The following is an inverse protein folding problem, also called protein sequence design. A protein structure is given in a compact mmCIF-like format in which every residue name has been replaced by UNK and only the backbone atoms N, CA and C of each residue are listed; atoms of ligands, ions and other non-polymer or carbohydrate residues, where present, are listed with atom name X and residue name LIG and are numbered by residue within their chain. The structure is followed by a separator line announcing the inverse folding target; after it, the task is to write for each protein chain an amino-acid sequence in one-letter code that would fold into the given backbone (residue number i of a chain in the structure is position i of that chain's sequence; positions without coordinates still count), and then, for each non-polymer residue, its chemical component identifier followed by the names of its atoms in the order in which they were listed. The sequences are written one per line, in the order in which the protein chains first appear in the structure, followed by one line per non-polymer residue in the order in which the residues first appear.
data_IF_616791390596
#
_entry.id   IF_616791390596
#
_cell.length_a   1.000
_cell.length_b   1.000
_cell.length_c   1.000
_cell.angle_alpha   90.00
_cell.angle_beta   90.00
_cell.angle_gamma   90.00
#
_symmetry.space_group_name_H-M   'P 1'
#
loop_
_entity.id
_entity.type
_entity.pdbx_description
1 polymer ?
#
# COMPACT_ATOMS: atom_id res chain seq x y z
N UNK A 1 4.69 6.73 -18.34
CA UNK A 1 4.04 7.63 -16.89
C UNK A 1 4.48 8.49 -16.17
N UNK A 2 4.15 9.37 -16.11
CA UNK A 2 4.47 10.39 -14.22
C UNK A 2 3.16 10.65 -13.39
N UNK A 3 3.50 10.76 -12.70
CA UNK A 3 2.98 11.27 -11.28
C UNK A 3 3.03 12.97 -10.90
N UNK A 4 1.69 13.65 -10.72
CA UNK A 4 1.74 14.54 -10.17
C UNK A 4 1.36 15.36 -8.57
N UNK A 5 1.39 16.14 -8.30
CA UNK A 5 0.82 16.71 -6.92
C UNK A 5 -0.88 16.98 -7.09
N UNK A 6 -1.61 16.42 -6.66
CA UNK A 6 -3.17 17.48 -6.74
C UNK A 6 -3.45 18.72 -6.85
N UNK A 7 -2.01 19.30 -5.45
CA UNK A 7 -2.22 20.63 -5.36
C UNK A 7 -1.41 21.83 -6.24
N UNK A 8 -1.08 20.79 -7.85
CA UNK A 8 -0.32 21.94 -8.94
C UNK A 8 1.29 22.02 -8.75
N UNK A 9 2.12 21.24 -8.00
CA UNK A 9 2.96 21.36 -8.33
C UNK A 9 3.91 20.71 -9.70
N UNK A 10 4.44 21.26 -10.34
CA UNK A 10 5.28 20.82 -11.87
C UNK A 10 5.93 20.08 -11.64
N UNK A 11 6.36 19.45 -10.60
CA UNK A 11 7.18 18.05 -10.22
C UNK A 11 6.72 17.40 -11.07
N UNK A 12 7.24 16.46 -11.88
CA UNK A 12 7.08 15.14 -12.36
C UNK A 12 7.74 13.67 -11.76
N UNK A 13 7.27 12.83 -11.12
CA UNK A 13 7.96 12.12 -10.65
C UNK A 13 7.71 10.42 -11.14
N UNK A 14 8.16 9.81 -10.84
CA UNK A 14 8.32 8.70 -11.64
C UNK A 14 7.00 7.76 -10.48
N UNK A 15 6.68 6.79 -11.02
CA UNK A 15 6.00 5.64 -9.20
C UNK A 15 6.75 5.35 -8.70
N UNK A 16 7.89 5.12 -9.31
CA UNK A 16 8.43 4.64 -8.00
C UNK A 16 9.52 5.53 -7.14
N UNK A 17 9.80 7.23 -7.86
CA UNK A 17 9.96 7.99 -6.89
C UNK A 17 8.34 8.40 -6.02
N UNK A 18 7.34 8.56 -6.33
CA UNK A 18 6.13 8.86 -5.87
C UNK A 18 5.84 7.74 -4.86
N UNK A 19 5.80 6.06 -4.47
CA UNK A 19 5.66 5.45 -3.81
C UNK A 19 6.90 5.70 -2.62
N UNK A 20 7.91 5.64 -3.12
CA UNK A 20 9.15 6.20 -1.81
C UNK A 20 8.50 7.78 -0.65
N UNK A 21 8.48 8.20 -2.10
CA UNK A 21 7.79 9.88 -1.29
C UNK A 21 6.66 9.89 -0.47
N UNK A 22 5.96 9.26 -0.98
CA UNK A 22 4.54 8.99 -0.37
C UNK A 22 3.66 10.20 -0.43
N UNK A 23 3.58 11.01 0.00
CA UNK A 23 3.27 12.69 0.15
C UNK A 23 4.01 13.18 -0.69
N UNK A 24 3.22 14.51 -1.36
CA UNK A 24 4.11 15.86 -2.48
C UNK A 24 4.48 16.81 -1.36
N UNK A 25 5.22 17.53 -1.63
CA UNK A 25 6.10 18.60 -0.44
C UNK A 25 5.29 19.67 -0.29
N UNK A 26 4.22 19.98 -1.10
CA UNK A 26 2.66 20.98 -1.35
C UNK A 26 2.15 20.54 -0.47
N UNK A 27 1.91 19.39 0.68
CA UNK A 27 1.12 18.27 1.04
C UNK A 27 -0.04 17.28 -0.24
N UNK A 28 -0.13 17.80 -1.54
CA UNK A 28 -0.74 16.83 -2.26
C UNK A 28 -0.92 15.31 -2.32
N UNK A 29 -1.34 14.87 -2.86
CA UNK A 29 -1.42 13.97 -3.09
C UNK A 29 -0.65 13.21 -4.43
N UNK A 30 0.31 12.08 -4.72
CA UNK A 30 0.38 11.95 -6.05
C UNK A 30 -0.69 11.18 -6.48
N UNK A 31 -0.72 11.77 -8.26
CA UNK A 31 -1.70 10.78 -9.41
C UNK A 31 -1.08 10.56 -10.41
N UNK A 32 -1.41 9.70 -11.18
CA UNK A 32 -0.86 9.76 -12.49
C UNK A 32 -1.59 10.93 -13.58
N UNK A 33 -0.38 11.51 -14.25
CA UNK A 33 -0.53 12.89 -15.52
C UNK A 33 -1.27 12.15 -16.56
N UNK A 34 -2.20 11.06 -16.70
CA UNK A 34 -3.14 10.73 -17.59
C UNK A 34 -3.37 9.25 -16.82
N UNK A 35 -4.89 8.97 -17.19
CA UNK A 35 -5.05 7.56 -16.78
C UNK A 35 -5.10 7.20 -17.89
N UNK A 36 -4.33 5.65 -17.54
CA UNK A 36 -4.39 4.68 -18.87
C UNK A 36 -5.70 4.31 -19.12
N UNK A 37 -6.15 4.13 -20.61
CA UNK A 37 -7.22 3.42 -21.42
C UNK A 37 -7.10 2.27 -21.60
N UNK A 38 -8.62 1.28 -21.71
CA UNK A 38 -7.89 -0.04 -21.30
C UNK A 38 -9.53 0.06 -22.55
N UNK A 39 -9.64 -1.02 -23.29
CA UNK A 39 -10.55 -1.74 -24.08
C UNK A 39 -11.48 -3.38 -23.26
N UNK A 40 -12.60 -3.56 -23.90
CA UNK A 40 -13.27 -5.04 -23.72
C UNK A 40 -12.00 -6.02 -24.09
N UNK A 41 -11.45 -5.83 -24.57
CA UNK A 41 -10.16 -6.71 -25.22
C UNK A 41 -8.92 -7.08 -24.14
N UNK A 42 -8.78 -6.01 -23.68
CA UNK A 42 -8.14 -6.49 -22.35
C UNK A 42 -8.43 -6.34 -21.21
N UNK A 43 -9.66 -6.82 -20.99
CA UNK A 43 -10.53 -7.02 -19.84
C UNK A 43 -10.78 -8.39 -20.16
N UNK A 44 -11.63 -9.02 -21.36
CA UNK A 44 -11.25 -10.55 -21.70
C UNK A 44 -10.08 -10.98 -21.65
N UNK A 45 -9.18 -10.76 -21.89
CA UNK A 45 -7.92 -10.81 -21.47
C UNK A 45 -7.26 -11.36 -20.59
N UNK A 46 -7.93 -11.42 -19.62
CA UNK A 46 -8.48 -11.64 -17.92
C UNK A 46 -8.66 -12.44 -17.45
N UNK A 47 -9.54 -13.01 -18.15
CA UNK A 47 -10.95 -14.06 -17.50
C UNK A 47 -10.19 -15.39 -17.13
N UNK A 48 -9.15 -15.64 -18.30
CA UNK A 48 -8.43 -16.95 -17.71
C UNK A 48 -6.82 -17.07 -16.88
N UNK A 49 -6.89 -15.72 -16.52
CA UNK A 49 -5.66 -15.24 -15.33
C UNK A 49 -5.68 -15.73 -13.94
N UNK A 50 -5.02 -15.93 -13.14
CA UNK A 50 -5.29 -15.73 -11.96
C UNK A 50 -4.82 -14.52 -11.40
N UNK A 51 -5.55 -14.58 -9.94
CA UNK A 51 -5.80 -12.92 -9.67
C UNK A 51 -3.91 -12.52 -9.40
N UNK A 52 -2.65 -13.59 -9.85
CA UNK A 52 -1.53 -12.56 -9.89
C UNK A 52 -1.28 -12.09 -10.94
N UNK A 53 -1.54 -12.92 -12.06
CA UNK A 53 -1.25 -12.77 -13.52
C UNK A 53 -2.04 -11.50 -13.94
N UNK A 54 -3.55 -11.61 -13.35
CA UNK A 54 -4.12 -9.82 -13.60
C UNK A 54 -3.92 -8.68 -13.08
N UNK A 55 -3.02 -8.92 -11.76
CA UNK A 55 -2.00 -7.88 -10.76
C UNK A 55 -1.30 -7.39 -11.98
N UNK A 56 -0.24 -7.87 -12.36
CA UNK A 56 1.14 -7.95 -12.97
C UNK A 56 0.59 -7.41 -14.34
N UNK A 57 -0.51 -7.61 -15.03
CA UNK A 57 -1.28 -6.86 -16.19
C UNK A 57 -1.74 -5.53 -15.63
N UNK A 58 -2.82 -5.30 -14.64
CA UNK A 58 -3.48 -4.02 -14.22
C UNK A 58 -2.27 -3.20 -13.89
N UNK A 59 -1.34 -3.59 -12.87
CA UNK A 59 -0.31 -2.74 -12.41
C UNK A 59 0.50 -2.06 -13.68
N UNK A 60 1.14 -2.69 -14.44
CA UNK A 60 1.89 -2.23 -15.47
C UNK A 60 1.41 -1.29 -16.20
N UNK A 61 0.20 -1.08 -16.15
CA UNK A 61 -0.82 0.47 -16.63
C UNK A 61 -0.39 1.21 -15.87
N UNK A 62 0.13 0.95 -14.87
CA UNK A 62 0.50 2.51 -14.23
C UNK A 62 1.72 2.68 -13.59
N UNK A 63 2.41 1.12 -13.04
CA UNK A 63 3.81 1.10 -12.81
C UNK A 63 4.83 1.18 -13.75
N UNK A 64 4.92 2.05 -15.17
CA UNK A 64 5.77 2.40 -16.14
C UNK A 64 7.14 2.60 -16.10
N UNK A 65 7.46 2.76 -15.05
CA UNK A 65 9.23 2.20 -14.65
C UNK A 65 10.06 1.68 -13.97
N UNK A 66 8.44 0.27 -13.46
CA UNK A 66 9.13 -0.84 -13.22
C UNK A 66 9.16 -1.85 -14.57
N UNK A 67 9.80 -2.37 -14.43
CA UNK A 67 10.27 -4.04 -15.27
C UNK A 67 9.24 -4.47 -14.62
N UNK A 68 8.64 -5.72 -15.90
CA UNK A 68 7.56 -6.55 -15.95
C UNK A 68 8.31 -7.75 -14.47
N UNK A 69 9.39 -7.88 -14.71
CA UNK A 69 10.01 -8.62 -13.63
C UNK A 69 10.45 -8.74 -12.05
N UNK A 70 10.40 -7.02 -12.44
CA UNK A 70 9.99 -6.71 -11.03
C UNK A 70 8.32 -6.58 -10.67
N UNK A 71 7.79 -6.29 -11.33
CA UNK A 71 6.32 -6.25 -10.60
C UNK A 71 5.97 -7.51 -10.53
N UNK A 72 6.18 -8.30 -11.55
CA UNK A 72 5.92 -10.20 -11.14
C UNK A 72 6.36 -10.46 -9.92
N UNK A 73 8.00 -10.24 -9.03
CA UNK A 73 8.22 -10.39 -8.03
C UNK A 73 7.83 -10.05 -6.77
N UNK A 74 7.75 -8.74 -6.93
CA UNK A 74 6.34 -8.02 -6.20
C UNK A 74 5.19 -8.60 -6.15
N UNK A 75 4.60 -8.97 -6.77
CA UNK A 75 3.18 -9.62 -6.92
C UNK A 75 3.12 -11.21 -6.59
N UNK A 76 4.65 -11.68 -6.86
CA UNK A 76 4.38 -13.50 -6.46
C UNK A 76 4.89 -13.29 -4.74
N UNK A 77 5.95 -12.34 -3.91
CA UNK A 77 5.78 -12.42 -2.73
C UNK A 77 4.50 -11.76 -2.20
N UNK A 78 3.92 -10.71 -2.42
CA UNK A 78 2.32 -10.22 -2.04
C UNK A 78 1.37 -10.85 -2.19
N UNK A 79 0.98 -11.83 -3.15
CA UNK A 79 -0.44 -12.61 -2.91
C UNK A 79 0.57 -14.54 -3.36
N UNK A 80 1.50 -14.73 -3.39
CA UNK A 80 1.98 -16.31 -3.47
C UNK A 80 2.07 -16.49 -2.15
N UNK A 81 2.93 -17.76 -2.12
CA UNK A 81 3.51 -18.44 -0.71
C UNK A 81 2.49 -19.20 0.47
N UNK A 82 0.60 -19.23 0.06
CA UNK A 82 0.14 -18.78 1.33
C UNK A 82 0.19 -18.30 2.30
N UNK A 83 0.09 -17.00 2.12
CA UNK A 83 -0.52 -16.02 2.87
C UNK A 83 -1.63 -15.11 2.69
N UNK A 84 -2.47 -15.84 1.87
CA UNK A 84 -3.83 -15.72 1.60
C UNK A 84 -4.63 -17.38 1.79
N UNK A 85 -5.41 -17.41 2.37
CA UNK A 85 -6.07 -18.49 2.84
C UNK A 85 -6.88 -18.74 1.58
N UNK A 86 -7.45 -18.12 0.84
CA UNK A 86 -8.15 -18.20 -0.73
C UNK A 86 -7.15 -18.31 -1.70
N UNK A 87 -6.81 -19.08 -2.93
CA UNK A 87 -5.71 -19.20 -4.06
C UNK A 87 -6.36 -18.29 -4.87
N UNK A 88 -8.02 -17.80 -4.74
CA UNK A 88 -8.22 -17.14 -5.70
C UNK A 88 -7.67 -15.43 -4.98
N UNK A 89 -7.67 -15.47 -3.95
CA UNK A 89 -6.97 -13.89 -3.10
C UNK A 89 -7.70 -13.34 -3.06
N UNK A 90 -8.89 -12.84 -3.74
CA UNK A 90 -9.44 -12.24 -3.57
C UNK A 90 -11.27 -12.62 -4.36
N UNK A 91 -11.72 -13.84 -3.63
CA UNK A 91 -12.83 -14.69 -4.53
C UNK A 91 -14.15 -14.01 -4.66
N UNK A 92 -15.09 -13.80 -5.79
CA UNK A 92 -16.34 -13.49 -5.57
C UNK A 92 -17.29 -14.71 -5.51
N UNK A 93 -18.40 -14.47 -4.55
CA UNK A 93 -19.09 -15.15 -3.77
C UNK A 93 -21.01 -15.00 -4.65
N UNK A 94 -21.08 -15.57 -5.58
CA UNK A 94 -22.26 -14.88 -6.59
C UNK A 94 -23.82 -15.74 -5.47
N UNK A 95 -24.09 -15.05 -4.89
CA UNK A 95 -25.48 -15.50 -4.53
C UNK A 95 -26.76 -14.71 -5.41
N UNK A 96 -28.04 -15.16 -5.20
CA UNK A 96 -29.26 -14.96 -6.16
C UNK A 96 -28.99 -13.97 -6.74
N UNK A 97 -29.28 -12.40 -6.00
CA UNK A 97 -29.57 -11.32 -6.90
C UNK A 97 -28.35 -10.15 -6.22
N UNK A 98 -27.07 -10.86 -5.57
CA UNK A 98 -26.39 -9.73 -5.29
C UNK A 98 -24.92 -10.81 -5.19
N UNK A 99 -23.53 -10.40 -5.59
CA UNK A 99 -22.17 -10.46 -5.75
C UNK A 99 -21.70 -9.92 -4.33
N UNK A 100 -21.21 -10.77 -3.73
CA UNK A 100 -19.69 -9.94 -2.93
C UNK A 100 -18.72 -10.75 -2.69
N UNK A 101 -17.20 -9.24 -3.33
CA UNK A 101 -16.24 -9.30 -3.12
C UNK A 101 -15.36 -9.63 -1.83
N UNK A 102 -14.76 -10.70 -1.90
CA UNK A 102 -14.42 -11.27 -0.49
C UNK A 102 -12.93 -10.57 -0.31
N UNK A 103 -12.78 -9.86 0.43
CA UNK A 103 -11.46 -9.27 0.66
C UNK A 103 -10.36 -9.71 1.91
N UNK A 104 -11.02 -10.13 2.88
CA UNK A 104 -10.47 -10.85 3.96
C UNK A 104 -9.60 -12.20 4.36
N UNK A 105 -9.16 -12.53 2.87
CA UNK A 105 -8.50 -13.88 3.13
C UNK A 105 -6.90 -13.86 3.46
N UNK A 106 -6.70 -12.26 3.64
CA UNK A 106 -5.25 -12.09 3.89
C UNK A 106 -4.57 -12.31 5.44
N UNK A 107 -3.78 -11.95 5.67
CA UNK A 107 -2.70 -12.53 6.83
C UNK A 107 -3.35 -10.97 7.98
N UNK A 108 -4.51 -10.54 7.76
CA UNK A 108 -4.91 -9.80 8.94
C UNK A 108 -6.49 -9.34 8.84
N UNK A 109 -7.21 -10.80 8.12
CA UNK A 109 -8.92 -10.62 7.63
C UNK A 109 -9.20 -9.49 7.34
N UNK A 110 -8.76 -8.35 6.68
CA UNK A 110 -8.84 -7.08 5.83
C UNK A 110 -8.90 -6.87 4.95
N UNK A 111 -9.13 -5.95 4.00
CA UNK A 111 -9.23 -5.59 2.99
C UNK A 111 -8.03 -5.08 2.47
N UNK A 112 -6.85 -4.54 3.95
CA UNK A 112 -6.12 -3.63 4.01
C UNK A 112 -5.15 -4.29 3.08
N UNK A 113 -5.07 -5.78 3.32
CA UNK A 113 -3.93 -6.55 2.91
C UNK A 113 -3.73 -7.02 1.78
N UNK A 114 -4.69 -6.85 1.12
CA UNK A 114 -5.23 -6.48 -0.27
C UNK A 114 -3.70 -5.22 -0.88
N UNK A 115 -3.54 -4.09 -0.60
CA UNK A 115 -2.32 -3.36 -0.44
C UNK A 115 -1.56 -3.24 0.57
N UNK A 116 -1.32 -3.85 1.30
CA UNK A 116 -0.06 -3.52 2.32
C UNK A 116 0.51 -5.14 2.48
N UNK A 117 0.32 -5.55 1.60
CA UNK A 117 1.53 -7.23 1.72
C UNK A 117 1.97 -6.39 0.05
N UNK A 118 1.48 -5.91 -0.70
CA UNK A 118 2.47 -5.59 -1.87
C UNK A 118 3.16 -4.30 -1.82
N UNK A 119 2.72 -3.07 -1.50
CA UNK A 119 3.38 -1.86 -0.60
C UNK A 119 4.67 -1.83 -0.46
N UNK A 120 4.84 -3.12 0.81
CA UNK A 120 6.31 -3.09 0.90
C UNK A 120 7.46 -3.26 -0.29
N UNK A 121 6.62 -4.75 -0.79
CA UNK A 121 7.39 -4.82 -1.50
C UNK A 121 7.89 -4.30 -3.23
N UNK A 122 6.83 -3.54 -3.64
CA UNK A 122 6.99 -1.95 -4.40
C UNK A 122 7.80 -1.26 -3.97
N UNK A 123 8.03 -0.74 -2.60
CA UNK A 123 8.82 -0.07 -1.71
C UNK A 123 10.18 -0.63 -2.16
N UNK A 124 10.54 -1.34 -1.59
CA UNK A 124 12.03 -2.20 -1.44
C UNK A 124 12.56 -2.28 -2.96
N UNK A 125 11.44 -2.55 -4.30
CA UNK A 125 12.06 -2.61 -5.28
C UNK A 125 12.73 -0.89 -6.25
N UNK A 126 11.50 -0.23 -5.58
CA UNK A 126 11.44 1.74 -5.74
C UNK A 126 12.98 1.78 -5.03
N UNK A 127 13.24 1.60 -4.33
CA UNK A 127 14.57 1.94 -2.96
C UNK A 127 15.85 1.60 -3.86
N UNK A 128 15.57 0.42 -4.23
CA UNK A 128 16.89 -0.43 -5.16
C UNK A 128 17.07 0.25 -6.07
N UNK A 129 15.85 0.46 -7.15
CA UNK A 129 16.08 1.33 -8.33
C UNK A 129 16.10 2.26 -8.48
N UNK A 130 15.73 3.30 -7.27
CA UNK A 130 16.15 4.44 -7.85
C UNK A 130 17.03 5.19 -6.89
N UNK A 131 17.83 3.94 -6.25
CA UNK A 131 19.54 3.86 -5.59
C UNK A 131 19.39 5.24 -4.51
N UNK A 132 18.27 4.97 -3.92
CA UNK A 132 17.92 5.65 -2.44
C UNK A 132 18.81 4.84 -1.59
N UNK A 133 19.36 5.32 -0.23
CA UNK A 133 20.73 4.89 0.59
C UNK A 133 19.55 5.32 1.99
N UNK A 134 18.57 6.12 2.04
CA UNK A 134 18.46 6.48 3.13
C UNK A 134 17.66 5.12 3.75
N UNK A 135 17.36 4.83 5.63
CA UNK A 135 16.47 4.13 5.47
C UNK A 135 14.80 5.07 5.59
N UNK A 136 13.66 3.71 5.44
CA UNK A 136 12.19 4.86 5.11
C UNK A 136 12.17 4.63 6.42
N UNK A 137 11.49 5.35 7.21
CA UNK A 137 10.42 5.82 8.50
C UNK A 137 9.18 5.86 7.92
N UNK A 138 8.49 4.32 7.94
CA UNK A 138 6.88 4.94 7.74
C UNK A 138 6.56 5.24 9.03
N UNK A 139 5.15 6.23 8.77
CA UNK A 139 4.50 6.37 9.76
C UNK A 139 3.14 6.54 9.58
N UNK A 140 2.09 5.42 10.65
CA UNK A 140 0.79 5.37 10.25
C UNK A 140 0.20 5.39 11.23
N UNK A 141 -0.82 5.94 11.02
CA UNK A 141 -1.75 6.50 12.11
C UNK A 141 -2.94 5.61 11.53
N UNK A 142 -3.71 5.12 13.00
CA UNK A 142 -4.67 3.82 12.76
C UNK A 142 -5.88 3.89 13.55
N UNK A 143 -6.98 3.61 13.17
CA UNK A 143 -8.04 2.82 14.26
C UNK A 143 -8.23 1.64 14.66
N UNK A 144 -7.09 0.75 13.78
CA UNK A 144 -7.49 -0.62 13.97
C UNK A 144 -6.61 -1.67 12.98
N UNK A 145 -7.40 -1.76 12.00
CA UNK A 145 -7.26 -3.02 10.78
C UNK A 145 -6.09 -2.40 9.74
N UNK A 146 -5.69 -1.31 10.09
CA UNK A 146 -4.39 -0.58 8.92
C UNK A 146 -3.28 -0.58 9.82
N UNK A 147 -3.02 -0.39 11.33
CA UNK A 147 -1.76 -0.47 11.55
C UNK A 147 -1.76 -2.27 11.91
N UNK A 148 -2.16 -3.19 12.11
CA UNK A 148 -2.16 -4.26 11.91
C UNK A 148 -1.68 -5.06 10.61
N UNK A 149 -2.36 -4.58 9.26
CA UNK A 149 -1.78 -5.05 8.61
C UNK A 149 -0.52 -4.66 7.87
N UNK A 150 -0.35 -2.91 7.72
CA UNK A 150 0.67 -2.45 7.44
C UNK A 150 1.58 -2.95 8.67
N UNK A 151 1.66 -2.79 9.63
CA UNK A 151 3.16 -3.88 10.73
C UNK A 151 3.30 -5.26 10.04
N UNK A 152 2.30 -6.35 9.92
CA UNK A 152 2.47 -7.43 9.07
C UNK A 152 3.60 -7.20 7.82
N UNK A 153 2.84 -6.18 6.84
CA UNK A 153 3.38 -6.24 5.32
C UNK A 153 4.63 -5.67 5.84
N UNK A 154 5.45 -4.42 6.86
CA UNK A 154 6.10 -4.35 7.03
C UNK A 154 7.19 -4.77 7.73
N UNK A 155 6.89 -5.92 8.31
CA UNK A 155 7.84 -6.98 8.67
C UNK A 155 8.95 -7.19 8.59
N UNK A 156 10.40 -6.60 9.11
CA UNK A 156 11.62 -7.37 8.81
C UNK A 156 11.85 -6.88 7.34
N UNK A 157 10.98 -5.79 7.15
CA UNK A 157 11.65 -5.23 5.68
C UNK A 157 12.27 -4.63 5.12
N UNK A 158 13.68 -4.89 4.72
CA UNK A 158 14.98 -4.30 4.71
C UNK A 158 14.93 -2.66 4.02
N UNK A 159 15.84 -2.01 4.57
CA UNK A 159 15.44 -0.53 4.69
C UNK A 159 14.31 0.45 5.27
N UNK A 160 13.57 -0.64 6.14
CA UNK A 160 12.66 0.22 6.37
C UNK A 160 12.36 0.13 7.92
N UNK A 161 11.73 0.95 8.35
CA UNK A 161 10.94 1.05 9.75
C UNK A 161 10.06 1.48 9.72
N UNK A 162 9.28 1.20 10.86
CA UNK A 162 7.27 0.89 10.54
C UNK A 162 6.92 1.94 12.64
N UNK A 163 6.60 2.85 12.79
CA UNK A 163 5.64 3.31 13.73
C UNK A 163 4.44 3.81 13.44
N UNK A 164 3.47 2.81 14.10
CA UNK A 164 1.81 2.60 13.86
C UNK A 164 1.49 3.70 15.24
N UNK A 165 1.16 4.34 15.43
CA UNK A 165 0.29 5.45 16.33
C UNK A 165 -1.20 5.23 16.37
N UNK A 166 -2.02 4.83 16.76
CA UNK A 166 -2.91 4.48 17.57
C UNK A 166 -3.63 5.00 18.87
N UNK A 167 -5.08 4.87 19.00
CA UNK A 167 -5.73 6.13 20.00
C UNK A 167 -5.81 4.53 21.20
N UNK A 168 -5.08 5.44 22.60
CA UNK A 168 -5.35 4.60 23.79
C UNK A 168 -6.47 4.09 24.10
N UNK A 169 -7.61 4.75 23.47
CA UNK A 169 -9.14 4.54 23.61
C UNK A 169 -9.63 4.88 22.32
N UNK A 170 -9.92 3.66 21.53
CA UNK A 170 -10.77 4.08 19.85
C UNK A 170 -10.54 2.83 18.99
N UNK A 171 -9.60 1.40 19.49
CA UNK A 171 -9.57 0.67 19.07
C UNK A 171 -10.12 -0.70 19.27
N UNK A 172 -10.47 -1.63 18.80
CA UNK A 172 -10.79 -3.00 19.89
C UNK A 172 -10.13 -3.64 20.28
N UNK A 173 -10.02 -4.54 21.44
CA UNK A 173 -9.18 -5.36 22.33
C UNK A 173 -8.55 -6.23 21.21
N UNK A 174 -9.13 -6.56 19.94
CA UNK A 174 -8.43 -7.63 19.34
C UNK A 174 -7.01 -7.25 18.18
N UNK A 175 -7.98 -5.67 18.08
CA UNK A 175 -7.02 -5.38 16.72
C UNK A 175 -5.85 -4.82 17.70
N UNK A 176 -5.76 -3.90 18.62
CA UNK A 176 -5.05 -3.59 19.96
C UNK A 176 -4.18 -4.65 20.24
N UNK A 177 -4.29 -5.61 21.06
CA UNK A 177 -3.48 -7.04 20.91
C UNK A 177 -2.63 -7.81 19.69
N UNK A 178 -3.65 -7.46 18.91
CA UNK A 178 -2.58 -7.82 17.24
C UNK A 178 -1.32 -6.45 16.84
N UNK A 179 -1.76 -5.83 17.11
CA UNK A 179 -0.77 -4.74 16.75
C UNK A 179 0.74 -4.51 18.16
N UNK A 180 0.35 -4.57 19.38
CA UNK A 180 1.33 -4.57 20.52
C UNK A 180 2.40 -5.70 20.62
N UNK A 181 1.20 -6.70 19.81
CA UNK A 181 2.31 -8.29 20.21
C UNK A 181 2.65 -8.39 18.79
N UNK A 182 2.73 -7.65 17.76
CA UNK A 182 3.60 -7.31 16.57
C UNK A 182 4.81 -8.24 16.80
N UNK A 183 5.38 -9.04 15.83
CA UNK A 183 6.58 -9.47 16.13
C UNK A 183 7.24 -8.48 14.92
N UNK A 184 8.91 -8.21 15.13
CA UNK A 184 9.21 -7.56 14.22
C UNK A 184 10.63 -7.16 14.89
N UNK A 185 12.47 -6.66 13.82
CA UNK A 185 13.16 -6.28 15.26
C UNK A 185 12.69 -4.53 14.18
N UNK A 186 12.56 -4.50 13.18
CA UNK A 186 11.86 -2.97 12.54
C UNK A 186 10.65 -2.26 13.07
N UNK A 187 9.98 -3.03 13.98
CA UNK A 187 8.20 -2.38 13.88
C UNK A 187 8.06 -1.46 15.03
N UNK A 188 7.33 -0.75 15.68
CA UNK A 188 7.27 0.08 16.84
C UNK A 188 5.60 0.71 16.86
N UNK A 189 5.14 0.21 18.29
CA UNK A 189 3.65 0.60 18.49
C UNK A 189 3.41 1.63 19.34
N UNK A 190 3.15 2.65 19.28
CA UNK A 190 2.53 3.83 20.30
C UNK A 190 1.57 3.93 20.40
N UNK A 191 0.96 4.11 21.88
CA UNK A 191 -0.75 4.10 21.95
C UNK A 191 0.25 5.89 22.16
N UNK A 192 -1.28 6.52 21.26
CA UNK A 192 -1.40 8.13 21.67
C UNK A 192 -2.63 8.32 22.40
N UNK A 193 -2.49 9.47 23.54
CA UNK A 193 -3.53 9.78 24.63
C UNK A 193 -4.60 11.07 23.45
N UNK A 194 -5.24 10.37 23.37
CA UNK A 194 -6.14 11.33 22.84
C UNK A 194 -7.01 10.42 21.38
N UNK A 195 -7.53 10.75 20.66
CA UNK A 195 -8.34 10.55 19.48
C UNK A 195 -7.75 9.75 18.25
N UNK A 196 -8.24 8.94 17.11
CA UNK A 196 -7.87 8.89 16.32
C UNK A 196 -6.75 10.41 14.93
N UNK A 197 -8.05 11.15 15.20
CA UNK A 197 -8.14 12.22 14.46
C UNK A 197 -7.08 13.08 15.33
N UNK A 198 -6.64 12.71 16.29
CA UNK A 198 -4.95 13.44 17.08
C UNK A 198 -3.97 12.67 16.43
N UNK A 199 -4.15 11.41 16.55
CA UNK A 199 -2.94 10.48 15.79
C UNK A 199 -3.33 11.03 14.63
N UNK A 200 -3.86 10.78 13.72
CA UNK A 200 -3.75 11.13 12.42
C UNK A 200 -3.22 12.89 11.76
N UNK A 201 -3.71 14.10 12.79
CA UNK A 201 -3.13 15.24 12.42
C UNK A 201 -1.47 15.20 12.70
N UNK A 202 -1.07 14.43 14.40
CA UNK A 202 0.18 14.33 14.45
C UNK A 202 1.16 13.77 13.45
N UNK A 203 0.76 12.64 13.05
CA UNK A 203 1.34 12.49 11.87
C UNK A 203 1.58 13.47 10.80
N UNK A 204 0.35 13.87 10.49
CA UNK A 204 0.56 15.04 9.37
C UNK A 204 1.30 16.22 9.83
N UNK A 205 1.74 16.36 10.77
CA UNK A 205 2.34 17.59 11.65
C UNK A 205 4.33 16.98 11.47
N UNK A 206 3.90 16.32 11.68
CA UNK A 206 5.60 15.59 11.29
C UNK A 206 6.12 15.61 10.09
N UNK A 207 4.82 15.09 8.85
CA UNK A 207 4.77 15.27 7.53
C UNK A 207 5.63 16.42 7.10
N UNK A 208 4.99 18.03 8.04
CA UNK A 208 4.63 19.18 7.43
C UNK A 208 5.92 19.58 8.06
N UNK A 209 6.71 19.37 9.11
CA UNK A 209 7.94 19.70 9.51
C UNK A 209 9.32 19.64 8.57
N UNK A 210 9.47 20.43 7.86
CA UNK A 210 10.58 20.74 7.11
C UNK A 210 11.60 20.56 7.46
N UNK A 211 11.65 21.11 9.11
CA UNK A 211 13.50 21.43 9.54
C UNK A 211 13.24 20.13 10.37
N UNK A 212 12.39 19.26 10.64
CA UNK A 212 12.82 17.78 11.44
C UNK A 212 13.19 16.81 10.03
N UNK A 213 11.73 16.73 9.54
CA UNK A 213 12.46 16.47 8.00
C UNK A 213 13.88 16.56 7.27
N UNK A 214 14.68 17.48 7.27
CA UNK A 214 16.08 18.10 7.15
C UNK A 214 16.87 17.48 7.90
N UNK A 215 16.41 17.41 9.25
CA UNK A 215 17.49 16.85 9.73
C UNK A 215 17.19 15.26 9.91
N UNK A 216 16.18 14.58 9.98
CA UNK A 216 16.09 13.17 9.64
C UNK A 216 17.07 12.85 8.16
N UNK A 217 16.96 13.44 7.13
CA UNK A 217 17.59 13.38 6.11
C UNK A 217 18.59 13.43 5.96
N UNK A 218 19.69 14.12 7.04
CA UNK A 218 20.93 14.02 7.34
C UNK A 218 21.57 13.17 8.06
N UNK A 219 20.51 12.65 8.68
CA UNK A 219 20.65 11.06 9.56
C UNK A 219 20.62 9.70 8.29
N UNK A 220 20.41 9.97 7.36
CA UNK A 220 20.11 8.66 6.38
C UNK A 220 18.75 8.50 6.51
N UNK A 221 17.57 8.98 7.42
CA UNK A 221 15.97 8.91 7.49
C UNK A 221 15.31 9.42 6.70
N UNK A 222 14.99 9.31 5.75
CA UNK A 222 13.19 9.67 4.77
C UNK A 222 12.30 8.82 5.66
N UNK A 223 11.22 9.51 5.57
CA UNK A 223 10.25 9.90 6.04
C UNK A 223 9.39 8.97 4.76
N UNK A 224 8.09 8.08 4.86
CA UNK A 224 6.64 8.09 4.28
C UNK A 224 5.68 7.45 4.91
N UNK A 225 4.69 7.01 4.65
CA UNK A 225 3.50 6.99 4.63
C UNK A 225 2.68 5.73 4.25
N UNK A 226 2.46 4.26 5.23
CA UNK A 226 1.47 3.39 4.59
C UNK A 226 -0.08 3.41 4.83
N UNK A 227 -0.50 5.01 5.01
CA UNK A 227 -1.79 5.47 4.63
C UNK A 227 -2.27 5.58 3.51
N UNK A 228 -3.97 5.98 3.39
CA UNK A 228 -4.51 5.38 1.98
C UNK A 228 -3.83 7.07 1.22
N UNK A 229 -2.89 7.88 1.50
CA UNK A 229 -2.45 9.11 0.75
C UNK A 229 -1.13 8.26 -0.11
N UNK A 230 -0.60 7.25 0.38
CA UNK A 230 0.39 6.74 -0.72
C UNK A 230 0.29 6.08 -1.82
N UNK A 231 0.34 6.49 -3.21
CA UNK A 231 -0.02 5.71 -4.63
C UNK A 231 -0.04 4.24 -4.06
N UNK A 232 1.48 3.67 -3.75
CA UNK A 232 1.48 2.08 -3.69
C UNK A 232 0.71 1.50 -2.87
N UNK A 233 -0.37 2.22 -2.09
CA UNK A 233 -1.39 1.43 -1.60
C UNK A 233 -2.37 1.43 -2.05
N UNK A 234 -2.87 2.33 -2.85
CA UNK A 234 -4.01 2.67 -4.03
C UNK A 234 -4.27 2.53 -5.79
N UNK A 235 -2.90 2.26 -5.83
CA UNK A 235 -2.69 0.92 -7.21
C UNK A 235 -2.74 -0.82 -6.71
N UNK A 236 -2.76 -1.22 -5.43
CA UNK A 236 -3.22 -2.25 -5.55
C UNK A 236 -4.71 -2.48 -6.21
N UNK A 237 -5.41 -1.62 -4.80
CA UNK A 237 -6.52 -1.76 -4.54
C UNK A 237 -7.44 -1.71 -6.01
N UNK A 238 -6.78 -1.21 -6.90
CA UNK A 238 -7.61 -1.39 -8.55
C UNK A 238 -7.31 -2.58 -9.14
N UNK A 239 -6.47 -3.23 -9.02
CA UNK A 239 -6.59 -5.07 -9.40
C UNK A 239 -7.65 -5.67 -9.07
N UNK A 240 -8.53 -5.54 -7.64
CA UNK A 240 -9.63 -6.40 -7.82
C UNK A 240 -10.39 -6.09 -8.31
N UNK A 241 -10.82 -4.92 -9.05
CA UNK A 241 -11.94 -4.40 -9.45
C UNK A 241 -11.90 -5.24 -10.57
N UNK A 242 -10.81 -5.09 -11.23
CA UNK A 242 -10.47 -5.70 -12.67
C UNK A 242 -10.97 -7.61 -12.85
N UNK A 243 -9.79 -7.70 -11.54
CA UNK A 243 -10.51 -9.13 -11.25
C UNK A 243 -11.99 -9.40 -10.86
N UNK A 244 -12.71 -9.18 -10.35
CA UNK A 244 -14.36 -8.87 -10.06
C UNK A 244 -14.89 -9.22 -11.04
N UNK A 245 -14.18 -8.16 -12.07
CA UNK A 245 -15.52 -7.84 -13.49
C UNK A 245 -14.97 -8.77 -14.60
N UNK A 246 -13.55 -9.01 -14.28
CA UNK A 246 -13.15 -10.69 -14.95
C UNK A 246 -13.91 -11.83 -14.58
N UNK A 247 -14.32 -11.95 -13.94
CA UNK A 247 -14.76 -13.41 -12.95
C UNK A 247 -16.60 -13.03 -13.05
N UNK A 248 -17.22 -12.31 -13.06
CA UNK A 248 -18.45 -11.54 -13.57
C UNK A 248 -18.60 -12.10 -14.79
N UNK A 249 -17.53 -12.19 -15.95
CA UNK A 249 -17.82 -11.98 -17.30
C UNK A 249 -17.65 -13.79 -17.36
N UNK A 250 -16.95 -13.89 -16.74
CA UNK A 250 -16.74 -15.72 -17.32
C UNK A 250 -18.07 -16.57 -16.70
N UNK A 251 -19.39 -15.68 -16.24
CA UNK A 251 -19.86 -16.30 -15.37
C UNK A 251 -20.99 -16.92 -16.73
#
# INVERSE_FOLDING_TARGET
MKYISTRGNNQKLSSAEAIIKGLADDGGLFVPDSMPHVDMAFIEGLQRLSYQERAVKVLSLFLTDYTQEEIEGCVSRAYGNGKFDDDAIAPVNFLKDVSVLELWHGPTSAFKDMALQLLPQLLSTALKKTGEKNEVLILVATSGDTGKAALEGFKDVEQTKIMVFYPDNGVSRIQRLQMVTQLGSNVNVTAVKGNFDDAQSGVKAIFSDSKFNAQLNEKGISLSSANSINWGRLVPQIVYYFSTYADILNK
#
